data_IF_705027941408
#
_entry.id   IF_705027941408
#
_cell.length_a   1.000
_cell.length_b   1.000
_cell.length_c   1.000
_cell.angle_alpha   90.00
_cell.angle_beta   90.00
_cell.angle_gamma   90.00
#
_symmetry.space_group_name_H-M   'P 1'
#
loop_
_entity.id
_entity.type
_entity.pdbx_description
1 polymer ?
#
# COMPACT_ATOMS: atom_id res chain seq x y z
N UNK A 1 10.24 -23.51 2.23
CA UNK A 1 9.22 -23.30 3.43
C UNK A 1 8.37 -22.54 3.05
N UNK A 2 6.96 -22.79 2.65
CA UNK A 2 5.92 -21.94 2.11
C UNK A 2 5.27 -20.94 2.69
N UNK A 3 4.66 -19.41 2.31
CA UNK A 3 4.23 -18.86 2.94
C UNK A 3 3.03 -19.09 3.95
N UNK A 4 2.54 -20.56 3.38
CA UNK A 4 1.44 -20.87 4.55
C UNK A 4 2.35 -21.67 6.00
N UNK A 5 2.92 -22.10 5.42
CA UNK A 5 3.74 -22.53 6.88
C UNK A 5 4.48 -21.62 7.86
N UNK A 6 4.99 -20.52 7.11
CA UNK A 6 5.43 -19.37 7.82
C UNK A 6 4.13 -18.82 8.82
N UNK A 7 2.70 -18.90 8.05
CA UNK A 7 1.93 -18.22 8.82
C UNK A 7 1.33 -19.16 9.87
N UNK A 8 1.61 -20.50 9.65
CA UNK A 8 1.38 -21.95 10.86
C UNK A 8 2.08 -21.58 11.85
N UNK A 9 3.53 -20.99 11.16
CA UNK A 9 4.53 -21.03 12.54
C UNK A 9 4.61 -19.85 13.28
N UNK A 10 3.83 -18.77 13.52
CA UNK A 10 3.32 -17.86 14.29
C UNK A 10 1.82 -18.09 15.07
N UNK A 11 1.56 -19.38 14.60
CA UNK A 11 -0.03 -19.46 15.15
C UNK A 11 0.48 -20.14 16.90
N UNK A 12 0.82 -18.92 18.05
CA UNK A 12 0.86 -19.44 19.35
C UNK A 12 0.09 -20.24 20.15
N UNK A 13 -1.13 -19.20 19.74
CA UNK A 13 -2.85 -19.50 20.96
C UNK A 13 -3.78 -19.93 20.17
N UNK A 14 -3.94 -20.41 18.87
CA UNK A 14 -4.58 -20.86 17.81
C UNK A 14 -4.13 -22.06 17.42
N UNK A 15 -5.32 -23.21 16.57
CA UNK A 15 -5.02 -24.42 16.14
C UNK A 15 -4.70 -24.13 14.56
N UNK A 16 -5.79 -23.33 14.34
CA UNK A 16 -5.79 -22.65 12.79
C UNK A 16 -6.17 -21.29 12.62
N UNK A 17 -5.79 -20.37 11.59
CA UNK A 17 -6.07 -19.11 10.82
C UNK A 17 -7.20 -19.25 10.05
N UNK A 18 -8.20 -18.74 10.21
CA UNK A 18 -9.14 -18.50 8.99
C UNK A 18 -8.85 -16.99 8.48
N UNK A 19 -8.56 -17.24 7.27
CA UNK A 19 -7.71 -16.37 6.42
C UNK A 19 -8.88 -15.82 5.65
N UNK A 20 -9.79 -14.97 5.46
CA UNK A 20 -11.15 -14.18 4.66
C UNK A 20 -10.70 -13.11 3.75
N UNK A 21 -9.67 -12.21 4.23
CA UNK A 21 -9.38 -11.10 3.92
C UNK A 21 -8.73 -10.99 2.42
N UNK A 22 -8.94 -10.79 0.91
CA UNK A 22 -8.89 -10.88 -0.47
C UNK A 22 -6.52 -11.07 -0.20
N UNK A 23 -6.26 -10.10 0.41
CA UNK A 23 -4.83 -9.46 0.15
C UNK A 23 -3.91 -10.90 0.94
N UNK A 24 -4.57 -11.36 2.10
CA UNK A 24 -3.74 -12.16 2.43
C UNK A 24 -3.55 -13.40 2.25
N UNK A 25 -5.43 -13.74 1.67
CA UNK A 25 -5.71 -15.04 0.95
C UNK A 25 -4.76 -14.80 -0.39
N UNK A 26 -4.63 -14.02 -1.37
CA UNK A 26 -3.69 -14.12 -2.43
C UNK A 26 -2.19 -14.32 -1.65
N UNK A 27 -1.89 -13.78 -0.80
CA UNK A 27 -0.12 -14.14 -0.31
C UNK A 27 -0.38 -15.65 0.02
N UNK A 28 -0.92 -16.06 0.97
CA UNK A 28 -1.28 -17.46 1.07
C UNK A 28 -1.48 -18.40 0.21
N UNK A 29 -2.16 -18.02 -0.28
CA UNK A 29 -2.57 -19.31 -1.56
C UNK A 29 -1.93 -19.12 -3.03
N UNK A 30 -1.73 -17.68 -3.41
CA UNK A 30 -1.86 -17.03 -4.48
C UNK A 30 -2.82 -17.19 -5.54
N UNK A 31 -4.44 -17.06 -4.74
CA UNK A 31 -5.45 -17.01 -5.40
C UNK A 31 -5.64 -15.36 -5.66
N UNK A 32 -6.31 -15.61 -6.49
CA UNK A 32 -6.79 -14.10 -7.39
C UNK A 32 -7.80 -13.60 -7.40
N UNK A 33 -9.48 -14.83 -6.95
CA UNK A 33 -10.16 -14.64 -7.12
C UNK A 33 -10.77 -13.56 -5.97
N UNK A 34 -12.34 -13.35 -6.61
CA UNK A 34 -12.93 -12.22 -5.30
C UNK A 34 -13.91 -13.26 -3.69
N UNK A 35 -13.79 -14.20 -4.32
CA UNK A 35 -14.60 -15.15 -3.60
C UNK A 35 -14.17 -16.58 -3.22
N UNK A 36 -13.53 -16.56 -1.56
CA UNK A 36 -12.76 -17.64 -1.29
C UNK A 36 -12.01 -17.67 0.67
N UNK A 37 -11.83 -18.68 0.79
CA UNK A 37 -11.51 -18.64 2.63
C UNK A 37 -10.09 -19.71 2.52
N UNK A 38 -9.08 -19.71 3.15
CA UNK A 38 -8.83 -20.66 3.62
C UNK A 38 -8.26 -21.02 4.80
N UNK A 39 -7.95 -22.24 5.14
CA UNK A 39 -7.95 -22.13 6.71
C UNK A 39 -6.27 -23.01 6.77
N UNK A 40 -5.41 -22.48 7.74
CA UNK A 40 -3.98 -21.95 7.94
C UNK A 40 -3.70 -23.08 9.33
N UNK A 41 -3.45 -24.35 9.63
CA UNK A 41 -2.80 -24.58 10.70
C UNK A 41 -1.55 -25.29 10.25
N UNK A 42 -0.78 -26.20 11.42
CA UNK A 42 0.16 -26.96 11.12
C UNK A 42 -0.28 -28.17 10.44
N UNK A 43 -1.27 -28.12 10.98
CA UNK A 43 -1.70 -30.00 10.02
C UNK A 43 -3.04 -29.39 8.71
N UNK A 44 -3.28 -28.14 8.86
CA UNK A 44 -4.62 -27.88 8.28
C UNK A 44 -3.87 -26.79 6.98
N UNK A 45 -4.52 -27.63 5.60
CA UNK A 45 -4.10 -26.34 4.48
C UNK A 45 -5.71 -26.78 3.56
N UNK A 46 -6.19 -26.35 4.00
CA UNK A 46 -7.70 -25.86 3.24
C UNK A 46 -8.15 -24.86 2.69
N UNK A 47 -8.34 -24.63 1.05
CA UNK A 47 -8.99 -24.13 0.70
C UNK A 47 -10.20 -24.30 0.09
N UNK A 48 -11.25 -23.22 0.60
CA UNK A 48 -12.46 -23.42 -0.60
C UNK A 48 -12.99 -21.80 -1.11
N UNK A 49 -13.81 -22.59 -2.14
CA UNK A 49 -14.14 -21.53 -3.21
C UNK A 49 -15.51 -21.80 -3.78
N UNK A 50 -16.03 -21.18 -4.11
CA UNK A 50 -17.24 -21.47 -5.11
C UNK A 50 -17.53 -21.76 -6.40
N UNK A 51 -17.97 -22.31 -7.07
CA UNK A 51 -18.03 -22.90 -8.59
C UNK A 51 -17.58 -21.84 -9.57
N UNK A 52 -17.62 -20.81 -9.32
CA UNK A 52 -17.29 -19.87 -10.28
C UNK A 52 -15.66 -20.12 -10.14
N UNK A 53 -14.86 -20.00 -9.37
CA UNK A 53 -13.36 -19.67 -9.71
C UNK A 53 -12.96 -21.67 -9.05
N UNK A 54 -13.52 -22.57 -9.47
CA UNK A 54 -12.64 -24.01 -9.59
C UNK A 54 -11.75 -24.26 -10.32
N UNK A 55 -11.94 -24.10 -11.84
CA UNK A 55 -11.00 -23.63 -12.24
C UNK A 55 -10.11 -22.71 -12.23
N UNK A 56 -10.03 -21.73 -11.52
CA UNK A 56 -8.95 -20.66 -11.32
C UNK A 56 -7.88 -21.33 -10.68
N UNK A 57 -9.15 -21.94 -9.33
CA UNK A 57 -8.33 -22.52 -7.91
C UNK A 57 -7.15 -23.32 -8.38
N UNK A 58 -7.69 -24.45 -9.11
CA UNK A 58 -6.67 -24.99 -9.36
C UNK A 58 -5.63 -25.09 -10.14
N UNK A 59 -5.36 -23.93 -10.36
CA UNK A 59 -4.42 -23.55 -11.35
C UNK A 59 -3.26 -23.05 -10.49
N UNK A 60 -3.76 -21.57 -9.26
CA UNK A 60 -3.15 -21.12 -8.99
C UNK A 60 -3.08 -21.62 -7.46
N UNK A 61 -3.96 -22.15 -6.49
CA UNK A 61 -3.79 -22.60 -5.16
C UNK A 61 -3.22 -24.14 -5.21
N UNK A 62 -1.94 -24.25 -5.33
CA UNK A 62 -1.20 -25.47 -5.25
C UNK A 62 -0.89 -26.68 -4.27
N UNK A 63 -0.58 -25.87 -2.89
CA UNK A 63 -0.56 -26.24 -1.34
C UNK A 63 -1.24 -26.04 -0.79
N UNK A 64 -3.06 -26.02 -0.87
CA UNK A 64 -4.23 -26.57 -0.35
C UNK A 64 -4.85 -27.63 -0.53
N UNK A 65 -5.68 -28.29 0.09
CA UNK A 65 -6.78 -28.86 -0.38
C UNK A 65 -7.68 -27.79 -0.52
N UNK A 66 -8.03 -28.59 -1.90
CA UNK A 66 -9.24 -27.71 -2.62
C UNK A 66 -10.48 -27.77 -2.52
N UNK A 67 -11.74 -27.40 -1.82
CA UNK A 67 -12.90 -27.56 -1.78
C UNK A 67 -13.72 -26.37 -2.77
N UNK A 68 -15.18 -27.06 -2.96
CA UNK A 68 -16.03 -26.40 -3.84
C UNK A 68 -17.19 -25.85 -2.23
N UNK A 69 -17.35 -24.95 -2.42
CA UNK A 69 -18.28 -24.77 -1.29
C UNK A 69 -19.64 -23.50 -1.78
N UNK A 70 -20.42 -23.44 -0.67
CA UNK A 70 -21.36 -22.53 -1.00
C UNK A 70 -20.56 -20.76 -1.17
N UNK A 71 -21.36 -20.05 -2.03
CA UNK A 71 -20.87 -18.44 -2.12
C UNK A 71 -20.96 -17.86 -0.40
N UNK A 72 -21.56 -18.10 0.14
CA UNK A 72 -21.61 -17.69 1.29
C UNK A 72 -20.37 -18.40 2.17
N UNK A 73 -19.18 -18.01 2.97
CA UNK A 73 -18.24 -18.49 3.12
C UNK A 73 -18.30 -19.40 4.75
N UNK A 74 -18.99 -18.50 5.65
CA UNK A 74 -20.00 -19.12 6.53
C UNK A 74 -20.65 -20.72 6.82
N UNK A 75 -21.09 -20.39 5.40
CA UNK A 75 -22.43 -21.72 5.53
C UNK A 75 -21.18 -22.81 5.28
N UNK A 76 -19.99 -22.77 4.66
CA UNK A 76 -18.85 -23.58 4.06
C UNK A 76 -18.49 -24.21 5.80
N UNK A 77 -18.37 -23.74 6.35
CA UNK A 77 -17.78 -23.98 7.65
C UNK A 77 -18.71 -24.48 9.19
N UNK A 78 -19.76 -25.09 8.42
CA UNK A 78 -20.73 -26.01 9.28
C UNK A 78 -20.14 -26.97 9.42
N UNK A 79 -19.47 -27.60 8.61
CA UNK A 79 -18.85 -28.83 8.30
C UNK A 79 -17.36 -29.03 7.97
N UNK A 80 -17.02 -30.17 8.22
CA UNK A 80 -15.48 -30.85 7.75
C UNK A 80 -14.64 -30.54 8.82
N UNK A 81 -14.93 -30.74 10.04
CA UNK A 81 -13.91 -30.25 11.16
C UNK A 81 -13.14 -31.49 11.78
N UNK A 82 -12.07 -31.38 12.38
CA UNK A 82 -11.30 -32.72 12.63
C UNK A 82 -12.11 -32.87 14.31
N UNK A 83 -11.79 -33.98 14.72
CA UNK A 83 -12.79 -34.30 15.97
C UNK A 83 -11.64 -33.66 17.04
N UNK A 84 -12.21 -33.33 18.32
CA UNK A 84 -12.01 -33.04 19.35
C UNK A 84 -11.93 -31.34 19.61
N UNK A 85 -11.16 -30.25 20.92
CA UNK A 85 -11.81 -29.00 20.36
C UNK A 85 -10.47 -28.81 19.93
N UNK A 86 -10.53 -27.17 19.33
CA UNK A 86 -9.96 -26.78 18.53
C UNK A 86 -10.37 -24.86 18.78
N UNK A 87 -9.02 -24.30 18.46
CA UNK A 87 -9.19 -23.09 18.88
C UNK A 87 -8.87 -22.01 17.57
N UNK A 88 -9.78 -21.64 16.60
CA UNK A 88 -9.89 -20.91 15.37
C UNK A 88 -9.64 -19.55 15.24
N UNK A 89 -8.36 -18.95 14.79
CA UNK A 89 -8.11 -17.57 14.72
C UNK A 89 -8.98 -17.02 13.81
N UNK A 90 -9.25 -15.73 13.77
CA UNK A 90 -10.09 -15.17 12.78
C UNK A 90 -9.49 -14.01 12.74
N UNK A 91 -9.38 -13.46 11.43
CA UNK A 91 -8.67 -11.84 11.17
C UNK A 91 -9.55 -10.41 11.77
N UNK A 92 -9.32 -10.14 12.82
CA UNK A 92 -10.46 -9.42 13.63
C UNK A 92 -10.50 -7.69 12.88
N UNK A 93 -9.66 -7.50 11.99
CA UNK A 93 -9.48 -6.22 11.54
C UNK A 93 -10.87 -6.40 10.36
N UNK A 94 -10.44 -7.50 9.66
CA UNK A 94 -11.35 -7.76 8.41
C UNK A 94 -12.76 -8.83 8.69
N UNK A 95 -13.18 -9.36 9.43
CA UNK A 95 -13.93 -9.69 9.86
C UNK A 95 -15.19 -8.79 10.56
N UNK A 96 -16.42 -8.85 9.88
CA UNK A 96 -17.33 -7.87 10.48
C UNK A 96 -17.47 -8.31 11.55
N UNK A 97 -18.70 -7.59 12.34
CA UNK A 97 -19.38 -8.01 13.53
C UNK A 97 -20.24 -9.13 13.07
N UNK A 98 -20.93 -9.08 12.29
CA UNK A 98 -21.95 -9.58 11.44
C UNK A 98 -21.62 -11.10 11.05
N UNK A 99 -20.54 -11.14 10.43
CA UNK A 99 -19.93 -11.84 10.17
C UNK A 99 -18.94 -13.11 11.34
N UNK A 100 -18.58 -12.59 12.37
CA UNK A 100 -18.37 -12.87 13.62
C UNK A 100 -19.51 -13.58 14.58
N UNK A 101 -20.97 -13.00 14.85
CA UNK A 101 -21.76 -13.62 15.17
C UNK A 101 -22.51 -14.90 14.24
N UNK A 102 -22.31 -14.96 13.02
CA UNK A 102 -22.86 -16.07 12.24
C UNK A 102 -21.61 -16.84 12.14
N UNK A 103 -20.77 -16.86 12.11
CA UNK A 103 -19.32 -17.60 12.82
C UNK A 103 -19.87 -18.59 14.07
N UNK A 104 -20.01 -17.85 15.41
CA UNK A 104 -20.73 -18.42 16.13
C UNK A 104 -21.61 -19.09 16.20
N UNK A 105 -22.65 -18.94 15.63
CA UNK A 105 -23.96 -19.33 15.35
C UNK A 105 -23.74 -20.86 14.42
N UNK A 106 -22.86 -21.31 13.53
CA UNK A 106 -22.68 -22.21 12.84
C UNK A 106 -21.48 -22.68 13.52
N UNK A 107 -20.68 -22.87 14.04
CA UNK A 107 -19.14 -23.44 14.73
C UNK A 107 -20.14 -24.72 15.33
N UNK A 108 -19.52 -25.69 15.76
CA UNK A 108 -19.41 -26.57 16.40
C UNK A 108 -19.10 -26.27 17.93
N UNK A 109 -19.53 -25.90 18.88
CA UNK A 109 -19.30 -25.64 20.25
C UNK A 109 -18.43 -25.74 20.97
N UNK A 110 -17.30 -27.25 20.21
CA UNK A 110 -16.21 -27.04 20.34
C UNK A 110 -15.08 -26.75 19.62
N UNK A 111 -15.03 -25.87 19.10
CA UNK A 111 -14.69 -24.55 18.07
C UNK A 111 -14.47 -23.15 19.16
N UNK A 112 -13.63 -22.78 19.24
CA UNK A 112 -13.58 -21.42 19.86
C UNK A 112 -12.89 -20.48 19.08
N UNK A 113 -13.46 -19.52 18.39
CA UNK A 113 -13.50 -18.22 18.35
C UNK A 113 -12.17 -17.72 18.83
N UNK A 114 -11.22 -17.42 18.13
CA UNK A 114 -10.19 -16.34 18.77
C UNK A 114 -9.98 -15.02 18.34
N UNK A 115 -9.96 -13.65 18.33
CA UNK A 115 -9.52 -13.16 17.45
C UNK A 115 -8.30 -12.96 17.05
N UNK A 116 -7.69 -12.85 16.27
CA UNK A 116 -5.82 -13.52 15.35
C UNK A 116 -5.29 -12.71 14.27
N UNK A 117 -6.01 -10.95 13.98
CA UNK A 117 -5.55 -10.95 13.32
C UNK A 117 -3.89 -10.05 13.38
N UNK A 118 -3.36 -9.53 12.13
CA UNK A 118 -2.06 -9.31 11.91
C UNK A 118 -1.12 -10.39 11.75
N UNK A 119 -1.41 -11.53 12.10
CA UNK A 119 -0.21 -12.69 11.87
C UNK A 119 0.22 -12.77 10.06
N UNK A 120 -0.93 -12.64 8.87
CA UNK A 120 -0.55 -12.21 7.58
C UNK A 120 0.08 -11.45 7.64
N UNK A 121 -0.56 -9.99 7.86
CA UNK A 121 0.31 -8.86 7.53
C UNK A 121 1.62 -8.91 8.56
N UNK A 122 2.15 -9.32 9.23
CA UNK A 122 3.61 -9.40 9.62
C UNK A 122 4.21 -9.94 8.98
N UNK A 123 3.63 -11.23 8.23
CA UNK A 123 4.56 -12.01 6.91
C UNK A 123 4.91 -10.93 5.56
N UNK A 124 3.47 -10.04 5.71
CA UNK A 124 3.57 -9.38 4.37
C UNK A 124 4.49 -8.08 4.72
N UNK A 125 4.67 -7.89 5.43
CA UNK A 125 5.42 -6.40 6.13
C UNK A 125 7.19 -6.74 5.45
N UNK A 126 7.46 -8.26 5.45
CA UNK A 126 8.71 -8.21 5.00
C UNK A 126 8.91 -8.76 3.85
N UNK A 127 8.97 -8.49 3.16
CA UNK A 127 8.72 -9.16 1.24
C UNK A 127 10.22 -10.17 1.08
N UNK A 128 9.73 -10.97 0.53
CA UNK A 128 10.66 -11.75 -0.38
C UNK A 128 11.38 -11.09 -1.89
N UNK A 129 12.29 -11.39 -1.85
CA UNK A 129 13.31 -10.93 -3.34
C UNK A 129 12.33 -10.57 -4.43
N UNK A 130 11.65 -11.66 -4.89
CA UNK A 130 10.64 -12.42 -6.08
C UNK A 130 9.67 -10.95 -5.65
N UNK A 131 9.02 -10.43 -4.47
CA UNK A 131 7.44 -9.56 -4.29
C UNK A 131 8.68 -7.87 -4.71
N UNK A 132 9.41 -8.14 -3.95
CA UNK A 132 10.56 -6.83 -4.20
C UNK A 132 10.82 -6.50 -5.61
N UNK A 133 11.39 -7.57 -6.66
CA UNK A 133 11.20 -7.55 -8.12
C UNK A 133 10.15 -6.91 -8.51
N UNK A 134 8.51 -7.52 -8.30
CA UNK A 134 7.45 -6.76 -8.47
C UNK A 134 6.72 -5.57 -8.50
N UNK A 135 7.11 -5.23 -6.87
CA UNK A 135 7.22 -3.70 -6.67
C UNK A 135 8.01 -2.84 -7.18
N UNK A 136 9.14 -3.10 -7.65
CA UNK A 136 9.77 -2.38 -8.26
C UNK A 136 9.96 -2.05 -9.82
N UNK A 137 9.29 -3.68 -10.56
CA UNK A 137 7.94 -3.63 -11.88
C UNK A 137 7.37 -2.59 -11.65
N UNK A 138 6.25 -2.79 -10.96
CA UNK A 138 5.29 -1.53 -10.55
C UNK A 138 5.62 0.02 -10.67
N UNK A 139 6.83 0.27 -9.76
CA UNK A 139 7.36 1.58 -9.82
C UNK A 139 7.98 1.97 -11.09
N UNK A 140 8.66 0.87 -11.86
CA UNK A 140 9.12 1.47 -13.20
C UNK A 140 8.42 1.79 -13.82
N UNK A 141 7.03 1.20 -13.99
CA UNK A 141 6.10 1.49 -14.87
C UNK A 141 5.42 3.01 -14.58
N UNK A 142 5.59 3.20 -13.42
CA UNK A 142 4.86 4.29 -12.55
C UNK A 142 5.74 5.68 -13.18
N UNK A 143 7.23 5.23 -12.98
CA UNK A 143 8.15 6.26 -13.92
C UNK A 143 7.76 6.28 -15.21
N UNK A 144 7.67 5.88 -15.67
CA UNK A 144 7.54 5.51 -17.03
C UNK A 144 6.24 6.37 -17.76
N UNK A 145 4.90 6.32 -16.88
CA UNK A 145 3.81 7.32 -16.94
C UNK A 145 4.23 8.69 -16.72
N UNK A 146 4.99 9.22 -15.35
CA UNK A 146 5.55 10.62 -15.29
C UNK A 146 6.26 10.71 -16.53
N UNK A 147 7.07 10.28 -17.00
CA UNK A 147 7.79 10.52 -18.09
C UNK A 147 6.92 10.62 -19.45
N UNK A 148 6.28 9.88 -19.37
CA UNK A 148 5.01 10.09 -20.71
C UNK A 148 4.10 11.61 -20.51
N UNK A 149 3.13 11.65 -19.15
CA UNK A 149 2.82 12.97 -18.55
C UNK A 149 3.71 14.22 -19.21
N UNK A 150 4.72 14.38 -18.37
CA UNK A 150 5.77 15.35 -19.09
C UNK A 150 5.86 15.91 -20.11
N UNK A 151 6.14 15.12 -21.01
CA UNK A 151 5.95 15.26 -22.87
C UNK A 151 4.52 15.71 -23.26
N UNK A 152 3.32 15.27 -22.46
CA UNK A 152 2.01 15.82 -22.56
C UNK A 152 1.30 17.60 -22.32
N UNK A 153 2.12 17.89 -21.57
CA UNK A 153 1.90 19.08 -20.61
C UNK A 153 0.94 19.23 -19.83
N UNK A 154 0.41 20.18 -19.09
CA UNK A 154 -0.05 20.42 -17.66
C UNK A 154 -1.31 21.31 -17.90
N UNK A 155 -0.70 22.32 -18.47
CA UNK A 155 -1.30 23.45 -18.31
C UNK A 155 -2.60 24.16 -19.91
N UNK A 156 -3.79 24.17 -18.87
CA UNK A 156 -4.96 24.18 -19.29
C UNK A 156 -5.98 23.26 -19.44
N UNK A 157 -5.49 21.92 -19.43
CA UNK A 157 -6.10 20.94 -19.14
C UNK A 157 -6.74 21.02 -17.38
N UNK A 158 -7.74 20.28 -17.70
CA UNK A 158 -8.29 20.07 -16.17
C UNK A 158 -7.37 18.79 -15.24
N UNK A 159 -7.52 19.23 -13.98
CA UNK A 159 -6.91 18.02 -13.07
C UNK A 159 -7.69 16.23 -13.28
N UNK A 160 -8.78 16.48 -13.33
CA UNK A 160 -9.29 15.42 -14.05
C UNK A 160 -9.20 14.88 -14.66
N UNK A 161 -9.24 15.50 -16.29
CA UNK A 161 -8.75 15.06 -17.59
C UNK A 161 -7.08 14.89 -17.21
N UNK A 162 -6.32 15.43 -16.39
CA UNK A 162 -4.80 14.10 -16.32
C UNK A 162 -4.62 13.32 -15.58
N UNK A 163 -5.70 13.23 -14.47
CA UNK A 163 -5.76 11.59 -13.64
C UNK A 163 -6.53 10.53 -14.82
N UNK A 164 -7.35 10.95 -15.72
CA UNK A 164 -8.14 10.23 -16.41
C UNK A 164 -6.75 9.55 -17.52
N UNK A 165 -6.01 10.47 -17.95
CA UNK A 165 -5.10 10.25 -19.08
C UNK A 165 -3.54 9.44 -17.98
N UNK A 166 -3.98 9.35 -17.07
CA UNK A 166 -2.59 9.03 -16.14
C UNK A 166 -3.37 7.32 -15.97
N UNK A 167 -4.27 7.32 -15.61
CA UNK A 167 -4.69 5.74 -15.50
C UNK A 167 -4.79 4.97 -16.61
N UNK A 168 -5.37 6.07 -17.80
CA UNK A 168 -5.72 5.16 -19.06
C UNK A 168 -3.73 4.85 -19.23
N UNK A 169 -3.01 5.56 -19.33
CA UNK A 169 -1.61 5.08 -19.97
C UNK A 169 -0.83 4.27 -18.70
N UNK A 170 -1.55 3.99 -17.60
CA UNK A 170 -0.82 2.71 -17.10
C UNK A 170 -1.62 1.87 -17.22
N UNK A 171 -2.70 1.46 -17.86
CA UNK A 171 -3.38 0.16 -18.06
C UNK A 171 -2.94 0.18 -19.60
N UNK A 172 -2.51 1.02 -20.46
CA UNK A 172 -2.00 1.00 -21.73
C UNK A 172 -0.65 -0.06 -22.16
N UNK A 173 0.17 0.25 -20.88
CA UNK A 173 1.60 0.00 -20.72
C UNK A 173 1.29 -1.31 -19.75
N UNK A 174 0.22 -1.87 -19.54
CA UNK A 174 0.22 -3.32 -19.35
C UNK A 174 -0.13 -3.40 -17.23
N UNK A 175 -0.38 -2.24 -16.34
CA UNK A 175 -1.02 -2.37 -15.30
C UNK A 175 -2.42 -2.82 -15.33
N UNK A 176 -2.77 -3.78 -14.25
CA UNK A 176 -4.39 -4.26 -13.96
C UNK A 176 -4.79 -3.18 -13.35
N UNK A 177 -4.27 -2.22 -12.58
CA UNK A 177 -5.25 -0.97 -12.64
C UNK A 177 -3.96 0.00 -11.76
N UNK A 178 -4.79 1.36 -11.29
CA UNK A 178 -4.24 2.33 -10.06
C UNK A 178 -3.86 1.54 -8.87
N UNK A 179 -2.36 1.91 -8.38
CA UNK A 179 -2.67 1.19 -6.85
C UNK A 179 -3.89 2.15 -5.76
N UNK A 180 -4.28 3.19 -6.30
CA UNK A 180 -5.30 4.01 -5.86
C UNK A 180 -5.72 5.01 -6.75
N UNK A 181 -6.76 5.77 -6.30
CA UNK A 181 -7.31 6.91 -7.53
C UNK A 181 -6.41 7.99 -7.32
N UNK A 182 -5.67 8.18 -8.41
CA UNK A 182 -4.53 9.58 -9.18
C UNK A 182 -5.14 10.70 -8.42
N UNK A 183 -4.18 11.09 -7.76
CA UNK A 183 -4.35 12.68 -6.84
C UNK A 183 -3.98 13.45 -7.83
N UNK A 184 -4.43 14.69 -8.56
CA UNK A 184 -3.88 15.95 -9.53
C UNK A 184 -4.39 17.30 -8.78
N UNK A 185 -3.43 17.63 -7.52
CA UNK A 185 -3.97 18.67 -7.25
C UNK A 185 -3.07 19.92 -7.31
N UNK A 186 -3.75 20.78 -7.85
CA UNK A 186 -2.89 22.14 -8.76
C UNK A 186 -3.55 23.37 -7.45
N UNK A 187 -2.17 24.42 -7.85
CA UNK A 187 -1.97 25.88 -7.08
C UNK A 187 -2.96 25.68 -5.86
N UNK A 188 -3.96 26.44 -5.24
CA UNK A 188 -4.96 26.39 -3.74
C UNK A 188 -5.18 25.15 -3.55
N UNK A 189 -5.70 24.16 -4.32
CA UNK A 189 -6.26 22.77 -4.23
C UNK A 189 -4.87 21.83 -3.73
N UNK A 190 -3.55 22.21 -4.08
CA UNK A 190 -2.62 21.37 -4.05
C UNK A 190 -2.10 21.24 -2.24
N UNK A 191 -2.58 22.30 -1.51
CA UNK A 191 -2.76 22.61 -0.08
C UNK A 191 -3.24 21.25 1.03
N UNK A 192 -4.45 20.67 0.07
CA UNK A 192 -5.14 18.75 0.11
C UNK A 192 -4.47 18.16 -0.08
N UNK A 193 -3.87 17.01 1.08
CA UNK A 193 -2.89 16.29 0.80
C UNK A 193 -3.80 14.68 0.55
N UNK A 194 -5.53 14.70 0.70
CA UNK A 194 -6.08 14.12 -0.38
C UNK A 194 -6.84 14.73 -1.24
N UNK A 195 -6.75 15.62 -1.98
CA UNK A 195 -7.49 15.95 -3.16
C UNK A 195 -7.71 15.21 -4.57
N UNK A 196 -9.56 15.49 -4.45
CA UNK A 196 -9.73 14.96 -5.45
C UNK A 196 -9.83 15.81 -6.58
N UNK A 197 -9.42 14.99 -8.00
CA UNK A 197 -9.21 15.47 -9.09
C UNK A 197 -10.52 16.16 -9.58
N UNK A 198 -10.30 17.67 -9.40
CA UNK A 198 -11.76 18.42 -9.98
C UNK A 198 -11.63 19.22 -11.48
N UNK A 199 -12.40 19.73 -11.78
CA UNK A 199 -12.89 20.12 -13.21
C UNK A 199 -12.76 21.49 -13.70
N UNK A 200 -11.48 21.91 -12.91
CA UNK A 200 -10.74 23.50 -12.71
C UNK A 200 -9.28 23.18 -13.56
N UNK A 201 -8.97 24.08 -14.71
CA UNK A 201 -8.32 23.79 -15.29
C UNK A 201 -6.73 24.36 -14.63
N UNK A 202 -5.65 23.39 -14.79
CA UNK A 202 -4.45 23.85 -14.03
C UNK A 202 -4.12 25.06 -15.09
N UNK A 203 -3.63 26.26 -14.17
CA UNK A 203 -2.87 27.21 -14.56
C UNK A 203 -1.60 27.38 -14.65
N UNK A 204 -0.99 28.54 -15.26
CA UNK A 204 0.48 28.75 -15.36
C UNK A 204 0.47 29.62 -13.83
N UNK A 205 2.35 28.94 -13.60
CA UNK A 205 2.58 29.79 -12.46
C UNK A 205 2.14 29.17 -11.30
N UNK A 206 2.03 28.23 -11.26
CA UNK A 206 1.47 27.17 -10.22
C UNK A 206 2.29 26.02 -9.78
N UNK A 207 2.08 25.17 -8.69
CA UNK A 207 2.69 23.93 -8.18
C UNK A 207 1.37 22.97 -8.92
N UNK A 208 1.79 22.08 -9.07
CA UNK A 208 0.81 20.81 -9.61
C UNK A 208 1.36 19.30 -8.92
N UNK A 209 0.68 18.67 -7.56
CA UNK A 209 1.23 17.54 -6.97
C UNK A 209 0.22 16.72 -8.10
N UNK A 210 1.21 15.57 -8.21
CA UNK A 210 0.55 14.25 -8.69
C UNK A 210 1.52 13.60 -7.94
N UNK A 211 0.32 12.64 -7.53
CA UNK A 211 0.49 11.38 -6.44
C UNK A 211 -0.73 10.10 -7.53
N UNK A 212 0.47 9.03 -7.68
CA UNK A 212 -0.16 8.18 -8.57
C UNK A 212 0.64 6.84 -8.05
N UNK A 213 -0.22 5.45 -7.98
CA UNK A 213 0.78 4.34 -8.31
C UNK A 213 0.08 3.20 -9.11
N UNK A 214 0.93 2.09 -9.59
CA UNK A 214 0.18 1.44 -10.29
C UNK A 214 0.45 -0.44 -9.57
N UNK A 215 -0.90 -0.72 -10.08
CA UNK A 215 -0.86 -2.12 -9.04
C UNK A 215 -0.46 -3.08 -11.13
N UNK A 216 0.60 -3.23 -10.45
CA UNK A 216 0.94 -4.57 -11.79
C UNK A 216 1.19 -5.98 -10.88
N UNK A 217 0.85 -7.59 -11.65
CA UNK A 217 1.18 -8.78 -11.06
C UNK A 217 0.57 -8.33 -8.95
N UNK A 218 -0.37 -7.98 -9.56
CA UNK A 218 -1.31 -7.90 -7.84
C UNK A 218 -0.27 -7.36 -6.65
N UNK A 219 1.40 -6.30 -6.85
CA UNK A 219 1.62 -5.83 -6.26
C UNK A 219 1.72 -4.55 -6.88
N UNK A 220 1.53 -3.17 -5.80
CA UNK A 220 1.19 -2.04 -5.88
C UNK A 220 2.75 -1.00 -6.04
N UNK A 221 2.88 -0.03 -6.87
CA UNK A 221 4.01 0.98 -6.40
C UNK A 221 2.96 2.26 -5.54
N UNK A 222 4.11 3.35 -5.35
CA UNK A 222 3.27 4.43 -4.89
C UNK A 222 4.67 5.49 -5.06
N UNK A 223 4.20 6.57 -5.71
CA UNK A 223 5.42 7.54 -5.96
C UNK A 223 4.06 9.35 -6.50
N UNK A 224 5.50 10.29 -5.68
CA UNK A 224 4.47 11.44 -5.60
C UNK A 224 5.67 12.55 -5.70
N UNK A 225 5.20 13.27 -6.96
CA UNK A 225 5.63 14.25 -7.90
C UNK A 225 5.31 15.62 -7.65
N UNK A 226 5.85 16.61 -7.53
CA UNK A 226 5.49 17.98 -7.62
C UNK A 226 5.77 18.74 -8.61
N UNK A 227 5.27 19.19 -9.67
CA UNK A 227 5.91 20.06 -10.64
C UNK A 227 5.09 21.71 -10.64
N UNK A 228 5.83 22.70 -11.13
CA UNK A 228 5.52 23.44 -11.85
C UNK A 228 5.02 24.07 -13.08
N UNK A 229 4.44 24.93 -13.10
CA UNK A 229 3.63 25.07 -14.73
C UNK A 229 3.98 26.65 -15.05
N UNK A 230 5.30 26.64 -14.74
CA UNK A 230 5.91 28.32 -15.27
C UNK A 230 6.50 28.78 -14.00
N UNK A 231 6.97 30.44 -13.76
CA UNK A 231 7.50 30.72 -12.81
C UNK A 231 6.79 30.65 -11.73
N UNK A 232 7.45 30.23 -10.54
CA UNK A 232 6.71 30.07 -9.08
C UNK A 232 6.38 31.79 -8.15
N UNK A 233 5.89 31.97 -7.60
CA UNK A 233 6.24 32.76 -6.27
C UNK A 233 7.24 32.42 -5.43
N UNK A 234 8.00 32.80 -5.12
CA UNK A 234 9.24 32.88 -3.71
C UNK A 234 8.71 31.78 -2.96
N UNK A 235 7.72 31.83 -2.14
CA UNK A 235 7.42 31.05 -0.86
C UNK A 235 6.66 29.69 -1.36
N UNK A 236 6.25 29.26 -3.11
CA UNK A 236 5.94 28.08 -3.34
C UNK A 236 7.25 27.24 -3.53
N UNK A 237 8.41 28.23 -4.39
CA UNK A 237 9.90 27.79 -4.54
C UNK A 237 10.80 27.09 -3.11
N UNK A 238 10.73 28.00 -2.13
CA UNK A 238 11.28 28.27 -0.75
C UNK A 238 10.41 26.73 0.08
N UNK A 239 9.17 26.45 0.01
CA UNK A 239 8.45 25.05 0.49
C UNK A 239 9.08 23.88 -0.18
N UNK A 240 9.39 23.73 -1.57
CA UNK A 240 9.56 22.65 -2.49
C UNK A 240 10.98 22.55 -2.15
N UNK A 241 12.15 23.32 -2.26
CA UNK A 241 12.65 23.30 -1.36
C UNK A 241 13.31 22.66 -0.39
N UNK A 242 12.97 23.05 0.96
CA UNK A 242 12.70 22.67 2.36
C UNK A 242 12.33 20.93 2.46
N UNK A 243 10.98 21.11 1.31
CA UNK A 243 10.29 19.47 1.36
C UNK A 243 11.36 18.60 0.50
N UNK A 244 12.18 18.86 -0.20
CA UNK A 244 13.19 18.25 -1.15
C UNK A 244 14.13 17.74 -0.03
N UNK A 245 14.66 18.55 0.77
CA UNK A 245 16.29 18.52 1.37
C UNK A 245 15.04 17.46 2.85
N UNK A 246 13.94 17.94 3.31
CA UNK A 246 13.75 16.98 4.35
C UNK A 246 13.61 15.48 3.71
N UNK A 247 13.00 15.43 2.61
CA UNK A 247 12.81 14.00 2.09
C UNK A 247 14.02 13.29 1.99
N UNK A 248 14.87 14.04 1.25
CA UNK A 248 16.19 13.51 1.51
C UNK A 248 16.84 12.91 2.57
N UNK A 249 16.98 13.85 3.24
CA UNK A 249 17.41 13.91 4.85
C UNK A 249 16.33 12.51 5.53
N UNK A 250 14.77 12.35 4.76
CA UNK A 250 14.49 11.10 5.94
C UNK A 250 14.36 9.80 4.99
N UNK A 251 15.09 10.17 3.68
CA UNK A 251 15.58 8.62 2.86
C UNK A 251 16.95 8.19 3.79
N UNK A 252 17.97 9.27 4.10
CA UNK A 252 19.11 9.08 4.49
C UNK A 252 19.20 7.92 6.06
N UNK A 253 17.75 8.49 6.67
CA UNK A 253 17.51 7.83 7.86
C UNK A 253 16.84 6.68 7.59
N UNK A 254 16.21 6.04 6.89
CA UNK A 254 16.09 4.31 6.19
C UNK A 254 17.21 3.55 6.07
N UNK A 255 16.98 2.77 6.87
CA UNK A 255 17.99 1.44 7.04
C UNK A 255 17.45 0.57 8.06
N UNK A 256 18.34 -0.77 8.72
CA UNK A 256 18.02 -1.65 9.83
C UNK A 256 17.79 -1.20 11.36
N UNK A 257 17.16 -1.38 11.39
CA UNK A 257 17.34 -0.92 12.78
C UNK A 257 16.25 0.35 13.72
N UNK A 258 16.25 0.87 12.93
CA UNK A 258 15.40 2.48 13.48
C UNK A 258 13.83 2.33 13.38
N UNK A 259 13.25 3.06 14.65
CA UNK A 259 11.76 2.55 13.98
C UNK A 259 10.91 3.30 13.30
N UNK A 260 9.71 3.39 13.06
CA UNK A 260 9.03 3.97 12.17
C UNK A 260 9.30 5.86 12.21
N UNK A 261 9.07 5.72 13.69
CA UNK A 261 8.85 6.84 14.29
C UNK A 261 10.09 8.07 14.10
N UNK A 262 11.31 7.20 14.23
CA UNK A 262 12.84 7.64 14.38
C UNK A 262 12.99 8.57 12.82
N UNK A 263 12.65 7.42 11.93
CA UNK A 263 12.15 7.97 10.42
C UNK A 263 11.48 9.66 10.41
N UNK A 264 10.56 9.32 10.57
CA UNK A 264 9.01 10.34 10.84
C UNK A 264 9.99 11.65 11.33
N UNK A 265 10.77 11.52 12.54
CA UNK A 265 10.86 12.89 13.02
C UNK A 265 11.97 13.74 12.43
N UNK A 266 13.40 12.77 11.26
CA UNK A 266 13.78 13.50 10.85
C UNK A 266 13.35 14.47 9.92
N UNK A 267 12.57 14.08 9.21
CA UNK A 267 12.37 15.31 7.79
C UNK A 267 10.77 16.09 8.87
N UNK A 268 10.38 15.41 10.02
CA UNK A 268 9.35 17.04 10.51
C UNK A 268 10.09 17.38 11.67
N UNK A 269 10.98 17.79 12.36
CA UNK A 269 11.78 18.49 12.93
C UNK A 269 12.43 19.10 12.13
N UNK A 270 13.05 18.92 10.86
CA UNK A 270 13.32 19.86 10.01
C UNK A 270 12.36 20.86 9.36
N UNK A 271 11.34 20.30 9.29
CA UNK A 271 9.94 21.15 8.58
C UNK A 271 9.62 22.11 9.59
N UNK A 272 9.44 21.35 11.09
CA UNK A 272 9.07 22.41 12.07
C UNK A 272 9.89 23.32 12.24
N UNK A 273 11.49 22.99 12.02
CA UNK A 273 12.43 24.07 12.86
C UNK A 273 12.65 25.51 11.45
N UNK A 274 12.11 24.95 10.20
CA UNK A 274 11.98 25.99 9.77
C UNK A 274 10.47 27.13 9.45
N UNK A 275 9.83 26.49 10.56
CA UNK A 275 8.57 27.23 10.51
C UNK A 275 6.78 26.72 10.34
N UNK A 276 7.58 25.69 9.47
CA UNK A 276 6.09 25.27 9.06
C UNK A 276 5.40 23.56 9.51
N UNK A 277 5.86 23.75 11.17
CA UNK A 277 5.43 22.56 11.61
C UNK A 277 3.53 22.30 11.69
N UNK A 278 3.10 23.54 11.43
CA UNK A 278 1.62 23.72 11.59
C UNK A 278 1.16 23.00 10.09
N UNK A 279 1.60 23.45 9.28
CA UNK A 279 1.28 22.79 7.49
C UNK A 279 2.33 21.35 7.31
N UNK A 280 2.41 20.24 8.19
CA UNK A 280 2.80 19.65 8.20
C UNK A 280 1.93 18.64 9.08
N UNK A 281 0.60 17.70 8.42
CA UNK A 281 -0.37 17.26 9.43
C UNK A 281 -0.58 15.64 9.23
N UNK A 282 0.10 14.98 8.31
CA UNK A 282 0.28 13.66 7.85
C UNK A 282 1.31 12.40 8.59
N UNK A 283 1.31 11.14 8.54
CA UNK A 283 2.19 10.37 8.59
C UNK A 283 3.48 10.49 7.22
N UNK A 284 4.38 10.15 7.27
CA UNK A 284 5.48 9.95 6.32
C UNK A 284 6.13 8.98 5.12
N UNK A 285 4.80 7.92 5.82
CA UNK A 285 5.29 7.16 4.96
C UNK A 285 4.46 5.81 5.23
N UNK A 286 4.53 4.73 4.91
CA UNK A 286 3.71 3.42 5.28
C UNK A 286 4.37 2.32 4.44
N UNK A 287 4.13 0.73 4.58
CA UNK A 287 4.59 -0.46 3.77
C UNK A 287 3.86 -0.08 2.78
N UNK A 288 4.33 -0.96 1.92
CA UNK A 288 3.64 -0.87 0.18
C UNK A 288 4.14 -2.49 -0.69
N UNK A 289 3.17 -3.11 -0.93
CA UNK A 289 2.96 -4.33 -1.23
C UNK A 289 1.98 -5.04 -1.80
N UNK A 290 0.92 -6.10 -1.35
CA UNK A 290 -0.40 -6.80 -2.15
C UNK A 290 -1.12 -5.28 -2.11
N UNK A 291 -1.18 -4.55 -1.08
CA UNK A 291 -1.91 -3.28 -0.82
C UNK A 291 -1.26 -1.99 -0.73
N UNK A 292 -1.92 -0.94 -1.21
CA UNK A 292 -0.89 0.60 -0.99
C UNK A 292 -0.31 0.87 0.25
N UNK A 293 -1.22 0.36 1.44
CA UNK A 293 -1.19 0.78 2.69
C UNK A 293 -1.19 -0.40 3.07
N UNK A 294 0.21 -0.76 3.97
CA UNK A 294 0.69 -2.62 4.59
C UNK A 294 1.56 -1.24 5.81
N UNK A 295 2.25 -2.43 7.02
CA UNK A 295 2.90 -2.53 8.18
C UNK A 295 4.24 -2.31 7.24
N UNK A 296 5.62 -1.70 7.66
CA UNK A 296 5.78 -1.16 8.73
C UNK A 296 5.06 0.64 8.29
N UNK A 297 4.70 1.30 9.34
CA UNK A 297 4.40 2.50 9.56
C UNK A 297 5.28 3.96 9.36
N UNK A 298 6.18 4.34 8.80
CA UNK A 298 6.10 5.46 8.89
C UNK A 298 5.94 6.65 9.65
N UNK A 299 5.43 7.16 10.71
CA UNK A 299 4.50 7.92 11.55
C UNK A 299 5.24 8.14 13.18
N UNK A 300 4.48 9.30 13.80
CA UNK A 300 4.55 9.05 15.32
C UNK A 300 4.77 8.36 16.06
N UNK A 301 3.48 7.55 15.40
CA UNK A 301 3.19 6.08 16.13
C UNK A 301 3.53 4.77 15.89
N UNK A 302 4.31 4.93 14.53
CA UNK A 302 5.20 3.54 14.03
C UNK A 302 6.59 2.98 15.24
N UNK A 303 5.87 2.18 16.29
CA UNK A 303 6.91 1.27 16.59
C UNK A 303 7.91 0.63 16.31
N UNK A 304 7.63 -0.23 14.79
CA UNK A 304 8.32 -1.12 14.24
C UNK A 304 9.42 -0.84 13.56
N UNK A 305 10.59 -1.16 14.12
CA UNK A 305 12.19 -1.36 13.56
C UNK A 305 12.12 -1.50 12.86
N UNK A 306 12.78 -0.75 11.56
CA UNK A 306 12.87 -1.19 10.59
C UNK A 306 13.78 -2.76 10.28
N UNK A 307 13.64 -3.50 8.87
CA UNK A 307 14.39 -4.60 8.54
C UNK A 307 14.51 -5.05 7.35
N UNK A 308 15.58 -5.81 6.83
CA UNK A 308 16.08 -5.89 5.71
C UNK A 308 14.51 -6.25 5.17
N UNK A 309 14.04 -6.08 3.64
CA UNK A 309 12.84 -6.28 3.26
C UNK A 309 11.17 -6.08 3.31
N UNK A 310 11.80 -4.86 4.53
CA UNK A 310 10.71 -3.93 4.26
C UNK A 310 10.78 -2.83 3.19
N UNK A 311 9.49 -2.85 2.12
CA UNK A 311 9.54 -1.92 0.93
C UNK A 311 8.37 -0.48 1.67
N UNK A 312 9.11 0.52 2.04
CA UNK A 312 8.43 1.45 2.35
C UNK A 312 8.16 2.84 1.73
N UNK A 313 7.03 4.06 1.66
CA UNK A 313 7.33 5.12 1.28
C UNK A 313 7.73 6.29 1.88
N UNK A 314 8.42 7.41 1.50
CA UNK A 314 8.86 8.42 2.35
C UNK A 314 8.55 9.66 1.77
N UNK A 315 7.52 10.41 1.62
CA UNK A 315 6.88 11.35 1.29
C UNK A 315 6.55 12.34 2.19
N UNK A 316 7.40 13.27 3.09
CA UNK A 316 7.16 14.59 3.63
C UNK A 316 6.45 15.43 2.49
N UNK A 317 5.79 16.37 3.22
CA UNK A 317 4.91 17.52 2.45
C UNK A 317 4.40 18.78 3.44
N UNK A 318 4.36 19.88 2.47
CA UNK A 318 4.13 21.16 3.39
C UNK A 318 2.66 21.72 2.14
N UNK A 319 1.91 21.69 3.22
CA UNK A 319 0.60 22.36 2.51
C UNK A 319 -0.06 23.92 3.49
N UNK A 320 0.54 25.03 2.26
CA UNK A 320 -0.23 25.76 2.54
C UNK A 320 -1.74 26.43 2.54
N UNK A 321 -1.97 26.73 3.12
CA UNK A 321 -4.08 26.90 2.98
C UNK A 321 -4.33 28.17 1.86
N UNK A 322 -5.04 27.59 1.15
CA UNK A 322 -5.44 28.46 -0.01
C UNK A 322 -4.15 29.43 -1.16
N UNK A 323 -3.08 28.85 -0.73
CA UNK A 323 -1.83 28.89 -1.63
C UNK A 323 -1.43 27.61 -2.40
N UNK A 324 -0.98 26.62 -2.03
CA UNK A 324 -0.48 25.49 -2.84
C UNK A 324 0.51 24.44 -1.73
N UNK A 325 0.24 23.71 -2.18
CA UNK A 325 1.24 22.43 -1.49
C UNK A 325 2.33 21.29 -2.24
N UNK A 326 3.34 21.20 -1.74
CA UNK A 326 4.31 20.31 -1.74
C UNK A 326 4.37 18.87 -1.65
N UNK A 327 4.36 17.85 -2.25
CA UNK A 327 4.97 16.40 -1.45
C UNK A 327 5.69 15.52 -2.24
N UNK A 328 6.83 14.93 -1.85
CA UNK A 328 7.34 14.56 -2.35
C UNK A 328 7.74 13.00 -2.12
N UNK A 329 7.89 11.99 -2.60
CA UNK A 329 7.98 10.67 -2.22
C UNK A 329 8.57 9.81 -2.98
N UNK A 330 9.54 9.01 -2.42
CA UNK A 330 10.07 7.69 -2.79
C UNK A 330 9.35 6.44 -2.71
N UNK A 331 9.44 5.32 -3.18
CA UNK A 331 9.27 3.67 -2.15
C UNK A 331 10.87 3.41 -2.51
N UNK A 332 11.01 2.72 -1.37
CA UNK A 332 12.03 2.45 -1.12
C UNK A 332 11.95 0.88 -0.65
N UNK A 333 12.90 0.24 -0.55
CA UNK A 333 13.29 -1.17 0.35
C UNK A 333 14.40 -1.31 1.30
N UNK A 334 13.95 -2.14 2.41
CA UNK A 334 15.22 -1.61 3.42
C UNK A 334 16.10 -2.68 2.95
N UNK A 335 17.49 -2.51 2.49
CA UNK A 335 18.19 -3.82 2.45
C UNK A 335 19.32 -4.03 3.65
N UNK A 336 19.98 -5.26 3.96
CA UNK A 336 21.02 -5.24 4.87
C UNK A 336 22.36 -4.29 5.09
N UNK A 337 22.39 -3.28 3.95
CA UNK A 337 23.57 -2.10 3.87
C UNK A 337 22.54 -1.34 4.32
N UNK A 338 21.74 -0.77 4.15
CA UNK A 338 20.85 0.43 4.43
C UNK A 338 19.68 0.42 3.63
N UNK A 339 19.50 0.88 2.26
CA UNK A 339 18.32 0.93 1.79
C UNK A 339 18.63 1.27 0.11
N UNK A 340 17.54 0.92 -0.79
CA UNK A 340 17.60 1.36 -2.35
C UNK A 340 16.08 1.95 -2.65
N UNK A 341 16.87 2.49 -3.51
CA UNK A 341 15.17 3.35 -4.04
C UNK A 341 14.43 2.68 -5.15
N UNK A 342 13.17 2.69 -5.41
CA UNK A 342 12.54 1.65 -6.26
C UNK A 342 12.20 3.07 -7.24
N UNK A 343 11.71 3.99 -6.97
CA UNK A 343 11.37 5.27 -8.01
C UNK A 343 12.51 5.77 -8.86
N UNK A 344 12.39 5.90 -9.94
CA UNK A 344 13.61 6.27 -10.98
C UNK A 344 12.80 8.10 -11.03
N UNK A 345 11.87 8.47 -11.11
CA UNK A 345 11.59 9.97 -11.94
C UNK A 345 12.47 10.92 -10.82
N UNK A 346 12.90 11.66 -11.52
CA UNK A 346 13.51 13.03 -11.11
C UNK A 346 12.76 13.77 -9.73
N UNK A 347 13.77 14.25 -8.54
CA UNK A 347 13.13 15.06 -7.55
C UNK A 347 13.17 16.23 -7.68
N UNK A 348 14.23 16.93 -8.96
CA UNK A 348 14.45 18.56 -8.73
C UNK A 348 13.21 18.85 -9.79
N UNK A 349 12.52 20.21 -8.90
CA UNK A 349 11.48 20.79 -9.73
C UNK A 349 11.53 21.06 -10.85
N UNK A 350 10.60 20.41 -11.49
CA UNK A 350 10.47 20.25 -13.19
C UNK A 350 9.34 21.44 -13.26
N UNK A 351 9.79 22.01 -14.47
CA UNK A 351 8.54 22.95 -15.19
C UNK A 351 7.95 22.18 -16.18
N UNK A 352 6.33 21.77 -16.40
CA UNK A 352 5.58 21.24 -17.38
C UNK A 352 4.70 22.31 -18.09
N UNK A 353 4.57 22.63 -18.65
CA UNK A 353 4.00 23.47 -19.21
C UNK A 353 1.81 22.78 -20.03
#
# INVERSE_FOLDING_TARGET
>A
MSRADRVAGRLDDVDALLVTEPANLRYVTGFTGSNGFALVGRDVRRFVTDFRYVEQAARQVLDFDREQGPQDFVTALESGWPEGRLTLGFEDEHVSVRAHARLRSVLPERIELKAAGGLVEAERAVKEPGEVEKIAAAAALCDEVYDWLREQGLVGRTEREVAFALEHEMRRRGATDPSFPSIVASGPRGALPHASPADEPIERGTLVTLDMGVRLDGYCSDCTRTWATGELPDELAEIYELTLAAQVAALDAVRPGPEGREVDAVARDMIAAAGHGEHFGHGRGHGVGIEVHEAPRLARTGKDALVPGNVVTVEPGIYLPGRGGVRIEDLVVVTEAGRDVLTGTPKDLATVD
#
